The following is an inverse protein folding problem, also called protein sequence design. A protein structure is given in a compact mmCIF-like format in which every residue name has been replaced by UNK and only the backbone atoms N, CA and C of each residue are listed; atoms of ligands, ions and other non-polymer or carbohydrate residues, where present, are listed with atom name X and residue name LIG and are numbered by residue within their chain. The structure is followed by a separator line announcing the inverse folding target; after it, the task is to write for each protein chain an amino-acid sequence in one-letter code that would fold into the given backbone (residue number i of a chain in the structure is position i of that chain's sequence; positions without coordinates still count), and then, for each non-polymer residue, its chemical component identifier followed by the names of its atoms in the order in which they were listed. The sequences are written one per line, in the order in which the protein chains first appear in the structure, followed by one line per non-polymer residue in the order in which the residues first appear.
data_IF_735949674451
#
_entry.id   IF_735949674451
#
_cell.length_a   1.000
_cell.length_b   1.000
_cell.length_c   1.000
_cell.angle_alpha   90.00
_cell.angle_beta   90.00
_cell.angle_gamma   90.00
#
_symmetry.space_group_name_H-M   'P 1'
#
loop_
_entity.id
_entity.type
_entity.pdbx_description
1 polymer ?
#
# COMPACT_ATOMS: atom_id res chain seq x y z
N UNK A 1 2.35 -15.50 5.27
CA UNK A 1 1.77 -15.56 4.45
C UNK A 1 0.73 -14.51 3.52
N UNK A 2 1.22 -13.31 2.68
CA UNK A 2 0.06 -12.32 2.74
C UNK A 2 0.67 -11.12 1.54
N UNK A 3 -0.15 -11.34 0.89
CA UNK A 3 0.02 -10.37 -0.49
C UNK A 3 -1.28 -10.26 -1.68
N UNK A 4 -2.16 -11.14 -1.35
CA UNK A 4 -3.37 -10.88 -2.28
C UNK A 4 -4.85 -10.39 -0.56
N UNK A 5 -4.41 -11.00 0.32
CA UNK A 5 -5.29 -10.93 1.47
C UNK A 5 -4.74 -9.18 1.71
N UNK A 6 -4.03 -8.59 1.49
CA UNK A 6 -3.90 -7.25 1.51
C UNK A 6 -4.85 -6.26 1.06
N UNK A 7 -4.64 -6.18 0.00
CA UNK A 7 -5.88 -5.12 -1.23
C UNK A 7 -7.23 -5.80 -0.44
N UNK A 8 -7.60 -7.14 -0.19
CA UNK A 8 -8.61 -7.15 0.05
C UNK A 8 -9.41 -6.82 1.50
N UNK A 9 -8.24 -6.86 2.28
CA UNK A 9 -8.11 -6.62 3.28
C UNK A 9 -8.70 -4.59 3.74
N UNK A 10 -8.12 -3.95 3.24
CA UNK A 10 -8.02 -2.93 2.45
C UNK A 10 -9.16 -2.06 2.02
N UNK A 11 -9.88 -2.90 1.38
CA UNK A 11 -11.10 -3.18 0.47
C UNK A 11 -12.19 -3.11 2.01
N UNK A 12 -12.37 -4.22 2.06
CA UNK A 12 -13.15 -4.51 3.68
C UNK A 12 -12.88 -3.07 5.14
N UNK A 13 -11.90 -2.73 4.72
CA UNK A 13 -11.38 -1.79 6.63
C UNK A 13 -11.49 -0.34 6.16
N UNK A 14 -11.48 -0.15 4.75
CA UNK A 14 -11.40 1.55 4.03
C UNK A 14 -12.06 2.60 4.94
N UNK A 15 -13.85 2.05 4.53
CA UNK A 15 -14.37 2.52 4.87
C UNK A 15 -14.77 3.07 6.55
N UNK A 16 -14.78 1.90 7.11
CA UNK A 16 -14.73 2.26 8.52
C UNK A 16 -13.77 3.00 9.01
N UNK A 17 -12.34 3.12 8.31
CA UNK A 17 -11.60 3.72 8.52
C UNK A 17 -11.25 5.40 8.17
N UNK A 18 -12.20 5.69 7.20
CA UNK A 18 -12.61 6.93 6.50
C UNK A 18 -13.72 7.22 7.74
N UNK A 19 -14.88 6.74 8.00
CA UNK A 19 -15.44 6.88 9.19
C UNK A 19 -15.18 7.11 10.21
N UNK A 20 -13.77 7.09 10.92
CA UNK A 20 -12.87 7.22 12.06
C UNK A 20 -12.56 8.84 11.74
N UNK A 21 -12.32 9.13 11.03
CA UNK A 21 -11.67 10.45 11.13
C UNK A 21 -13.11 11.67 10.92
N UNK A 22 -13.97 11.33 9.88
CA UNK A 22 -15.49 11.59 10.27
C UNK A 22 -15.90 12.46 11.32
N UNK A 23 -15.50 11.35 12.61
CA UNK A 23 -15.69 10.99 13.77
C UNK A 23 -14.58 11.57 14.83
N UNK A 24 -13.99 12.49 14.04
CA UNK A 24 -12.86 12.80 14.56
C UNK A 24 -11.89 12.12 15.60
N UNK A 25 -11.77 10.56 15.27
CA UNK A 25 -11.16 9.78 16.32
C UNK A 25 -9.45 9.38 15.51
N UNK A 26 -9.09 10.12 15.43
CA UNK A 26 -7.75 10.26 14.74
C UNK A 26 -6.92 9.45 14.97
N UNK A 27 -6.60 8.93 16.39
CA UNK A 27 -5.48 8.36 16.87
C UNK A 27 -5.79 6.95 16.48
N UNK A 28 -7.54 6.61 16.79
CA UNK A 28 -7.72 5.50 16.51
C UNK A 28 -7.97 5.24 14.83
N UNK A 29 -7.92 6.04 13.79
CA UNK A 29 -7.60 6.05 12.26
C UNK A 29 -6.16 5.41 11.51
N UNK A 30 -5.07 6.42 12.78
CA UNK A 30 -3.60 6.43 12.70
C UNK A 30 -3.39 5.02 13.05
N UNK A 31 -3.93 4.51 14.01
CA UNK A 31 -3.59 2.72 14.44
C UNK A 31 -4.17 1.81 13.38
N UNK A 32 -4.81 2.28 12.53
CA UNK A 32 -5.70 1.10 11.46
C UNK A 32 -4.95 1.91 10.64
N UNK A 33 -4.96 2.95 9.73
CA UNK A 33 -3.70 2.99 9.07
C UNK A 33 -2.08 2.40 9.00
N UNK A 34 -1.61 2.24 10.07
CA UNK A 34 -0.69 1.81 9.96
C UNK A 34 -0.23 0.35 9.53
N UNK A 35 -1.28 -0.54 10.27
CA UNK A 35 -1.43 -2.28 9.53
C UNK A 35 -1.13 -1.77 8.01
N UNK A 36 -2.23 -1.17 7.51
CA UNK A 36 -2.76 -1.09 5.73
C UNK A 36 -1.06 -0.26 5.11
N UNK A 37 -0.65 0.08 5.68
CA UNK A 37 0.63 0.92 5.31
C UNK A 37 1.55 -0.64 5.38
N UNK A 38 2.03 -0.90 6.32
CA UNK A 38 2.93 -2.43 6.31
C UNK A 38 1.98 -2.96 5.13
N UNK A 39 1.05 -3.27 5.27
CA UNK A 39 0.07 -4.29 4.27
C UNK A 39 0.42 -3.95 2.72
N UNK A 40 0.75 -2.71 2.50
CA UNK A 40 0.70 -2.34 1.61
C UNK A 40 2.27 -2.85 0.56
N UNK A 41 3.25 -2.11 1.54
CA UNK A 41 4.84 -2.54 1.66
C UNK A 41 4.95 -3.56 1.21
N UNK A 42 4.21 -5.07 2.01
CA UNK A 42 4.59 -6.33 1.88
C UNK A 42 4.33 -6.43 0.28
N UNK A 43 2.91 -5.95 0.15
CA UNK A 43 2.36 -6.66 -1.10
C UNK A 43 3.21 -6.12 -2.70
N UNK A 44 3.95 -4.66 -2.08
CA UNK A 44 4.55 -4.26 -3.21
C UNK A 44 5.78 -5.14 -3.60
N UNK A 45 6.65 -5.89 -2.28
CA UNK A 45 7.76 -6.49 -2.03
C UNK A 45 7.02 -7.73 -2.69
N UNK A 46 6.02 -8.38 -2.55
CA UNK A 46 5.68 -9.49 -2.79
C UNK A 46 5.39 -9.77 -4.86
N UNK A 47 5.12 -8.66 -5.24
CA UNK A 47 4.47 -7.88 -6.56
C UNK A 47 5.91 -8.37 -7.63
N UNK A 48 6.79 -7.71 -6.69
CA UNK A 48 8.29 -7.50 -7.49
C UNK A 48 9.55 -8.74 -7.27
N UNK A 49 8.49 -9.94 -6.39
CA UNK A 49 9.20 -11.09 -6.35
C UNK A 49 10.51 -11.25 -5.27
N UNK A 50 10.11 -9.89 -4.35
CA UNK A 50 11.36 -9.40 -3.19
C UNK A 50 10.52 -10.38 -1.81
N UNK A 51 11.70 -10.58 -1.11
CA UNK A 51 11.44 -10.72 0.26
C UNK A 51 11.16 -9.67 1.22
N UNK A 52 10.12 -9.11 2.11
CA UNK A 52 10.34 -8.05 2.68
C UNK A 52 10.72 -7.80 3.94
N UNK A 53 11.73 -6.87 4.04
CA UNK A 53 12.62 -6.64 5.29
C UNK A 53 12.47 -5.33 5.88
N UNK A 54 11.81 -5.56 7.20
CA UNK A 54 11.05 -4.52 7.85
C UNK A 54 13.09 -3.57 8.31
N UNK A 55 13.33 -3.45 7.57
CA UNK A 55 14.91 -2.41 7.71
C UNK A 55 14.61 -0.79 7.41
N UNK A 56 15.42 -0.38 7.52
CA UNK A 56 16.07 1.17 6.56
C UNK A 56 16.06 1.23 5.51
N UNK A 57 15.94 -0.11 4.32
CA UNK A 57 16.48 -0.17 3.04
C UNK A 57 15.20 0.09 2.18
N UNK A 58 13.47 0.07 3.16
CA UNK A 58 12.21 -0.45 2.41
C UNK A 58 12.55 0.94 1.24
N UNK A 59 12.76 2.33 1.81
CA UNK A 59 12.45 3.35 0.88
C UNK A 59 13.36 2.82 -0.15
N UNK A 60 14.98 2.66 -0.57
CA UNK A 60 15.66 2.53 -1.28
C UNK A 60 15.36 1.14 -2.39
N UNK A 61 15.00 0.34 -1.85
CA UNK A 61 14.57 -0.92 -2.53
C UNK A 61 13.20 -0.29 -3.14
N UNK A 62 11.67 0.23 -2.77
CA UNK A 62 11.13 0.55 -3.75
C UNK A 62 11.34 1.15 -4.81
N UNK A 63 12.18 1.92 -4.69
CA UNK A 63 12.60 3.09 -5.89
C UNK A 63 13.66 2.09 -6.93
N UNK A 64 13.93 1.18 -6.81
CA UNK A 64 14.21 -0.27 -8.02
C UNK A 64 13.24 -1.24 -8.19
N UNK A 65 12.22 -0.84 -7.65
CA UNK A 65 11.02 -1.89 -8.14
C UNK A 65 10.76 -1.77 -9.43
N UNK A 66 10.21 -2.88 -9.88
CA UNK A 66 9.62 -2.70 -11.47
C UNK A 66 8.12 -2.40 -11.32
N UNK A 67 7.68 -3.26 -10.73
CA UNK A 67 5.86 -3.19 -10.80
C UNK A 67 6.03 -1.98 -8.95
N UNK A 68 5.21 -0.94 -9.44
CA UNK A 68 5.17 -0.26 -8.81
C UNK A 68 4.07 1.32 -8.68
N UNK A 69 2.79 1.92 -8.33
CA UNK A 69 2.42 3.32 -7.90
C UNK A 69 3.87 4.02 -8.44
N UNK A 70 2.72 5.04 -9.26
CA UNK A 70 4.11 6.41 -9.35
C UNK A 70 4.26 7.34 -7.90
N UNK A 71 5.52 7.64 -8.10
CA UNK A 71 6.01 8.07 -6.90
C UNK A 71 5.88 7.69 -5.87
N UNK A 72 5.61 6.26 -5.02
CA UNK A 72 5.55 5.65 -4.12
C UNK A 72 5.96 5.69 -3.24
N UNK A 73 7.34 6.13 -2.78
CA UNK A 73 8.50 6.74 -2.16
C UNK A 73 7.94 8.17 -1.03
N UNK A 74 8.22 9.02 -2.47
CA UNK A 74 7.25 10.41 -1.27
C UNK A 74 5.83 10.25 -1.26
N UNK A 75 4.76 9.42 -1.46
CA UNK A 75 3.59 9.16 -1.08
C UNK A 75 3.58 8.15 0.40
N UNK A 76 4.51 7.71 0.27
CA UNK A 76 4.67 6.84 1.44
C UNK A 76 4.87 7.44 2.94
N UNK A 77 6.35 8.35 2.34
CA UNK A 77 6.29 9.34 3.37
C UNK A 77 5.49 10.37 3.68
N UNK A 78 4.93 10.74 3.24
CA UNK A 78 3.87 11.98 3.13
C UNK A 78 2.73 11.21 4.14
N UNK A 79 2.83 10.06 3.62
CA UNK A 79 1.25 9.40 4.67
C UNK A 79 1.73 9.09 6.46
N UNK A 80 2.81 8.75 6.22
CA UNK A 80 3.88 8.45 7.50
C UNK A 80 3.44 9.60 8.48
N UNK A 81 3.90 10.34 7.38
CA UNK A 81 4.09 12.02 8.50
C UNK A 81 2.87 12.43 8.90
N UNK A 82 1.72 11.88 8.06
CA UNK A 82 0.45 12.85 8.36
C UNK A 82 -0.57 12.12 8.35
N UNK A 83 -0.21 10.61 9.10
CA UNK A 83 -1.49 9.77 9.16
C UNK A 83 -2.33 9.16 10.24
N UNK A 84 -2.61 11.43 11.22
CA UNK A 84 -4.00 11.51 11.78
C UNK A 84 -4.65 12.68 10.68
N UNK A 85 -4.40 12.35 9.63
CA UNK A 85 -5.23 13.09 8.73
C UNK A 85 -5.44 12.73 7.34
N UNK A 86 -6.91 12.87 7.61
CA UNK A 86 -7.46 12.36 6.42
C UNK A 86 -7.21 12.42 4.81
N UNK A 87 -6.43 13.17 4.66
CA UNK A 87 -5.40 13.49 3.55
C UNK A 87 -4.30 12.28 3.22
N UNK A 88 -3.73 11.59 4.05
CA UNK A 88 -3.16 10.25 4.19
C UNK A 88 -3.91 9.19 4.55
N UNK A 89 -5.16 9.03 4.59
CA UNK A 89 -6.68 8.04 4.06
C UNK A 89 -6.24 7.89 2.30
N UNK A 90 -6.27 8.84 2.02
CA UNK A 90 -7.18 9.37 0.65
C UNK A 90 -5.96 9.12 -0.26
N UNK A 91 -4.24 9.41 -0.03
CA UNK A 91 -3.41 9.03 -0.47
C UNK A 91 -2.70 7.53 -0.39
N UNK A 92 -3.58 6.72 0.61
CA UNK A 92 -2.96 5.40 0.96
C UNK A 92 -4.05 4.39 0.31
N UNK A 93 -5.54 4.96 0.05
CA UNK A 93 -6.61 4.34 -0.87
C UNK A 93 -6.25 4.99 -2.13
N UNK A 94 -5.57 5.43 -2.77
CA UNK A 94 -5.45 5.93 -4.21
C UNK A 94 -3.93 5.55 -4.14
N UNK A 95 -3.10 4.94 -3.36
CA UNK A 95 -2.09 3.82 -3.49
C UNK A 95 -2.24 2.55 -4.13
N UNK A 96 -3.25 1.54 -3.24
CA UNK A 96 -3.94 0.74 -3.05
C UNK A 96 -4.52 0.38 -4.29
N UNK A 97 -5.59 1.17 -5.20
CA UNK A 97 -6.21 1.67 -6.17
C UNK A 97 -5.27 1.19 -7.48
N UNK A 98 -3.96 2.09 -7.39
CA UNK A 98 -2.52 1.86 -8.02
C UNK A 98 -1.97 0.68 -8.68
N UNK A 99 -2.04 -0.05 -7.16
CA UNK A 99 -1.35 -1.40 -6.49
C UNK A 99 -2.04 -2.15 -7.08
N UNK A 100 -3.44 -2.67 -7.25
CA UNK A 100 -4.28 -3.55 -8.00
C UNK A 100 -4.47 -3.66 -9.32
N UNK A 101 -4.00 -2.50 -9.84
CA UNK A 101 -3.62 -2.24 -11.54
C UNK A 101 -2.47 -2.75 -12.18
N UNK A 102 -1.48 -2.51 -10.89
CA UNK A 102 0.40 -3.06 -10.98
C UNK A 102 0.21 -4.58 -11.11
N UNK A 103 -0.72 -5.05 -10.36
CA UNK A 103 -1.09 -6.46 -10.17
C UNK A 103 -1.88 -6.89 -11.10
N UNK A 104 -2.62 -6.29 -11.81
CA UNK A 104 -3.43 -7.08 -13.39
C UNK A 104 -2.29 -6.79 -14.30
N UNK A 105 -1.63 -5.57 -14.40
CA UNK A 105 -0.35 -5.41 -15.53
C UNK A 105 0.50 -6.69 -15.47
N UNK A 106 1.05 -6.85 -14.37
CA UNK A 106 2.10 -7.94 -14.13
C UNK A 106 1.67 -9.47 -14.33
N UNK A 107 0.39 -9.28 -13.87
CA UNK A 107 -0.30 -11.07 -14.45
C UNK A 107 -0.14 -11.56 -16.00
N UNK A 108 -0.90 -9.80 -17.03
CA UNK A 108 -0.93 -9.64 -18.78
C UNK A 108 1.07 -10.15 -18.81
N UNK A 109 1.68 -9.70 -18.59
CA UNK A 109 3.15 -9.52 -18.70
C UNK A 109 3.43 -11.17 -18.89
N UNK A 110 3.42 -11.60 -17.34
CA UNK A 110 3.95 -13.02 -17.20
C UNK A 110 3.15 -14.41 -18.09
N UNK A 111 2.10 -13.64 -18.51
CA UNK A 111 1.33 -14.43 -19.24
C UNK A 111 2.34 -14.76 -20.87
N UNK A 112 2.31 -13.40 -21.07
CA UNK A 112 3.22 -13.27 -22.49
C UNK A 112 4.17 -13.70 -22.76
N UNK A 113 5.24 -13.83 -21.72
CA UNK A 113 6.28 -14.46 -21.64
C UNK A 113 5.98 -16.05 -21.96
N UNK A 114 5.31 -16.34 -21.50
CA UNK A 114 5.21 -18.24 -20.98
C UNK A 114 4.02 -18.37 -22.75
N UNK A 115 4.20 -17.74 -23.76
CA UNK A 115 3.93 -18.01 -25.47
C UNK A 115 4.91 -17.60 -25.96
#
# INVERSE_FOLDING_TARGET
MYSIDSIDTWKKERDYIASLYKSRQNQKASSCMEKHIIGFIQSLYQLNEREYRDDASIHKDIEGFQYKPMNTVDRLTFIDHSKQHYHAYIQLDELYESLEKQFAKAKVLKKKDQS
#
